data_IF_495618168053
#
_entry.id   IF_495618168053
#
_cell.length_a   1.000
_cell.length_b   1.000
_cell.length_c   1.000
_cell.angle_alpha   90.00
_cell.angle_beta   90.00
_cell.angle_gamma   90.00
#
_symmetry.space_group_name_H-M   'P 1'
#
loop_
_entity.id
_entity.type
_entity.pdbx_description
1 polymer ?
#
# COMPACT_ATOMS: atom_id res chain seq x y z
N UNK A 1 15.91 -18.90 1.44
CA UNK A 1 14.78 -18.54 0.86
C UNK A 1 14.24 -17.72 2.19
N UNK A 2 13.85 -16.34 1.99
CA UNK A 2 13.37 -15.68 3.06
C UNK A 2 11.69 -15.96 2.74
N UNK A 3 10.63 -16.17 3.63
CA UNK A 3 9.14 -16.39 2.93
C UNK A 3 8.35 -14.65 2.60
N UNK A 4 7.94 -14.60 1.48
CA UNK A 4 7.20 -13.09 1.74
C UNK A 4 6.27 -12.69 2.79
N UNK A 5 5.95 -13.67 4.00
CA UNK A 5 5.42 -13.59 4.74
C UNK A 5 5.55 -12.75 6.18
N UNK A 6 6.81 -12.13 5.58
CA UNK A 6 7.10 -11.23 7.04
C UNK A 6 7.37 -9.83 6.88
N UNK A 7 6.77 -9.56 5.70
CA UNK A 7 6.49 -8.53 5.55
C UNK A 7 4.85 -7.41 5.93
N UNK A 8 5.29 -6.12 6.43
CA UNK A 8 3.77 -5.72 6.68
C UNK A 8 2.78 -5.81 5.85
N UNK A 9 1.46 -6.41 6.19
CA UNK A 9 0.45 -6.48 5.67
C UNK A 9 -0.12 -5.28 4.41
N UNK A 10 0.35 -4.40 4.58
CA UNK A 10 0.02 -3.46 3.45
C UNK A 10 1.02 -3.32 2.48
N UNK A 11 2.13 -3.95 2.63
CA UNK A 11 3.41 -3.85 1.67
C UNK A 11 3.25 -5.44 1.10
N UNK A 12 2.84 -6.60 2.04
CA UNK A 12 2.58 -7.69 1.20
C UNK A 12 1.58 -8.21 0.34
N UNK A 13 -0.14 -7.51 0.83
CA UNK A 13 -1.25 -7.34 -0.17
C UNK A 13 -0.89 -6.71 -0.85
N UNK A 14 -0.49 -5.52 -0.63
CA UNK A 14 -0.19 -4.51 -1.73
C UNK A 14 0.63 -4.78 -2.92
N UNK A 15 1.58 -5.37 -2.68
CA UNK A 15 2.57 -5.59 -3.91
C UNK A 15 1.92 -6.88 -4.30
N UNK A 16 0.99 -7.86 -3.93
CA UNK A 16 0.19 -9.21 -4.69
C UNK A 16 -0.74 -8.84 -5.77
N UNK A 17 -0.95 -7.32 -5.22
CA UNK A 17 -2.69 -6.48 -5.66
C UNK A 17 -1.92 -6.39 -7.00
N UNK A 18 -1.15 -5.71 -6.84
CA UNK A 18 -0.31 -4.50 -7.78
C UNK A 18 0.16 -5.57 -8.69
N UNK A 19 0.95 -6.48 -8.55
CA UNK A 19 1.84 -7.43 -9.35
C UNK A 19 0.46 -8.00 -10.44
N UNK A 20 -0.48 -8.78 -9.28
CA UNK A 20 -1.77 -9.41 -10.23
C UNK A 20 -2.48 -8.89 -10.90
N UNK A 21 -2.56 -6.77 -10.79
CA UNK A 21 -3.33 -6.52 -11.73
C UNK A 21 -1.52 -6.26 -13.20
N UNK A 22 -1.12 -5.61 -12.56
CA UNK A 22 0.01 -5.33 -14.15
C UNK A 22 0.24 -7.11 -14.71
N UNK A 23 0.43 -8.25 -14.37
CA UNK A 23 0.00 -9.19 -15.33
C UNK A 23 -1.52 -9.43 -15.94
N UNK A 24 -2.34 -8.98 -15.72
CA UNK A 24 -3.98 -8.49 -16.05
C UNK A 24 -5.29 -9.24 -15.70
N UNK A 25 -4.60 -9.56 -14.75
CA UNK A 25 -5.62 -10.17 -13.66
C UNK A 25 -6.82 -9.24 -12.97
N UNK A 26 -7.91 -9.84 -12.87
CA UNK A 26 -8.84 -8.91 -12.06
C UNK A 26 -8.98 -9.16 -10.48
N UNK A 27 -7.82 -8.59 -9.63
CA UNK A 27 -7.25 -8.66 -8.60
C UNK A 27 -7.87 -8.37 -7.54
N UNK A 28 -8.64 -7.59 -7.68
CA UNK A 28 -9.76 -7.02 -6.98
C UNK A 28 -11.41 -7.85 -7.01
N UNK A 29 -11.48 -8.52 -7.74
CA UNK A 29 -12.42 -9.34 -8.20
C UNK A 29 -13.39 -9.78 -6.99
N UNK A 30 -12.37 -10.58 -5.91
CA UNK A 30 -12.87 -10.98 -4.40
C UNK A 30 -13.22 -9.79 -3.63
N UNK A 31 -12.54 -8.75 -3.46
CA UNK A 31 -12.10 -7.79 -2.73
C UNK A 31 -12.86 -6.51 -2.86
N UNK A 32 -14.03 -7.17 -3.41
CA UNK A 32 -14.63 -5.72 -3.40
C UNK A 32 -14.94 -4.27 -4.48
N UNK A 33 -14.24 -4.82 -5.61
CA UNK A 33 -14.14 -3.99 -6.46
C UNK A 33 -14.17 -4.53 -7.71
N UNK A 34 -15.04 -5.69 -8.16
CA UNK A 34 -15.11 -6.51 -9.18
C UNK A 34 -14.79 -5.39 -10.36
N UNK A 35 -13.93 -6.24 -11.79
CA UNK A 35 -13.25 -5.60 -12.74
C UNK A 35 -12.62 -4.02 -12.50
N UNK A 36 -12.33 -3.38 -11.56
CA UNK A 36 -11.97 -2.19 -11.59
C UNK A 36 -10.48 -2.16 -11.27
N UNK A 37 -9.34 -1.51 -11.98
CA UNK A 37 -8.04 -1.53 -11.26
C UNK A 37 -7.97 -0.77 -9.81
N UNK A 38 -6.68 -0.98 -9.03
CA UNK A 38 -6.67 -0.43 -7.52
C UNK A 38 -7.03 1.60 -8.01
N UNK A 39 -6.19 1.80 -8.97
CA UNK A 39 -6.40 3.28 -9.63
C UNK A 39 -7.87 3.59 -9.53
N UNK A 40 -8.51 2.71 -10.08
CA UNK A 40 -10.34 3.07 -10.58
C UNK A 40 -10.90 3.50 -9.06
N UNK A 41 -10.74 1.89 -8.51
CA UNK A 41 -11.14 1.72 -7.35
C UNK A 41 -10.81 3.38 -6.41
N UNK A 42 -9.33 3.52 -6.41
CA UNK A 42 -9.50 4.73 -5.38
C UNK A 42 -9.85 5.99 -5.41
N UNK A 43 -10.08 6.33 -6.95
CA UNK A 43 -10.81 7.53 -7.59
C UNK A 43 -11.70 7.51 -6.77
N UNK A 44 -12.67 6.14 -6.57
CA UNK A 44 -14.08 6.41 -6.31
C UNK A 44 -13.53 6.41 -4.63
N UNK A 45 -12.88 6.38 -3.99
CA UNK A 45 -12.71 6.30 -2.89
C UNK A 45 -12.54 7.13 -2.36
N UNK A 46 -11.47 8.11 -3.04
CA UNK A 46 -10.96 9.33 -2.75
C UNK A 46 -12.31 10.50 -2.64
N UNK A 47 -13.26 10.83 -3.99
CA UNK A 47 -14.34 11.51 -3.86
C UNK A 47 -15.60 11.57 -2.81
N UNK A 48 -15.42 9.91 -2.25
CA UNK A 48 -16.23 9.80 -0.81
C UNK A 48 -15.65 10.08 0.08
N UNK A 49 -14.42 10.42 0.54
CA UNK A 49 -13.63 10.39 1.75
C UNK A 49 -13.67 8.74 2.57
N UNK A 50 -12.95 8.15 1.83
CA UNK A 50 -13.52 7.01 2.36
C UNK A 50 -11.98 6.17 2.79
N UNK A 51 -10.62 7.18 2.26
CA UNK A 51 -9.24 6.51 2.22
C UNK A 51 -8.65 6.42 3.44
N UNK A 52 -8.16 5.22 4.12
CA UNK A 52 -7.23 5.45 5.14
C UNK A 52 -6.25 6.76 5.40
N UNK A 53 -6.06 6.87 6.63
CA UNK A 53 -4.41 7.25 6.35
C UNK A 53 -3.35 6.64 6.55
N UNK A 54 -1.76 7.13 5.63
CA UNK A 54 -0.85 5.94 5.64
C UNK A 54 -0.77 5.19 7.07
N UNK A 55 -1.13 6.01 7.95
CA UNK A 55 -0.38 5.90 9.55
C UNK A 55 -1.35 4.29 9.84
N UNK A 56 -2.96 4.96 9.65
CA UNK A 56 -3.68 3.27 9.79
C UNK A 56 -3.78 2.18 8.88
N UNK A 57 -3.47 2.15 7.74
CA UNK A 57 -3.33 1.59 6.67
C UNK A 57 -1.95 0.22 7.54
N UNK A 58 -0.35 1.40 7.28
CA UNK A 58 0.47 0.58 7.91
C UNK A 58 0.71 -0.23 9.13
N UNK A 59 -0.48 0.17 9.75
CA UNK A 59 -0.71 -0.35 11.61
C UNK A 59 -1.59 -1.33 11.39
N UNK A 60 -2.64 -1.99 10.21
CA UNK A 60 -3.02 -2.97 10.18
C UNK A 60 -2.18 -4.05 10.64
N UNK A 61 -1.88 -5.23 10.91
CA UNK A 61 -1.80 -6.66 11.13
C UNK A 61 -2.15 -7.85 10.14
N UNK A 62 -3.34 -7.22 9.30
CA UNK A 62 -3.73 -8.47 8.31
C UNK A 62 -4.73 -7.24 7.30
N UNK A 63 -4.46 -7.70 6.58
CA UNK A 63 -5.88 -6.93 5.33
C UNK A 63 -6.82 -8.36 5.06
N UNK A 64 -8.08 -8.37 5.07
CA UNK A 64 -9.14 -9.74 4.90
C UNK A 64 -10.15 -9.78 5.53
N UNK A 65 -9.94 -8.67 7.16
CA UNK A 65 -11.16 -8.88 7.96
C UNK A 65 -11.85 -7.71 7.89
N UNK A 66 -13.19 -8.15 8.64
CA UNK A 66 -14.13 -6.52 7.96
C UNK A 66 -13.54 -5.35 8.89
N UNK A 67 -12.85 -5.59 9.68
CA UNK A 67 -12.47 -4.68 10.70
C UNK A 67 -11.27 -3.87 10.11
N UNK A 68 -10.75 -4.45 9.10
CA UNK A 68 -9.56 -4.44 8.01
C UNK A 68 -10.07 -3.14 6.61
N UNK A 69 -11.12 -3.10 6.90
CA UNK A 69 -11.98 -2.98 5.51
C UNK A 69 -11.12 -2.89 4.31
N UNK A 70 -11.15 -4.42 3.80
CA UNK A 70 -10.50 -4.82 3.17
C UNK A 70 -10.86 -4.61 1.34
N UNK A 71 -12.24 -3.86 1.18
CA UNK A 71 -12.83 -3.14 0.14
C UNK A 71 -11.98 -1.74 -0.71
N UNK A 72 -11.22 -1.30 0.84
CA UNK A 72 -10.42 -0.44 0.62
C UNK A 72 -9.09 -0.76 0.75
N UNK A 73 -8.86 -1.10 1.82
CA UNK A 73 -7.21 -1.60 2.12
C UNK A 73 -6.53 -2.06 1.04
N UNK A 74 -6.80 -3.20 -0.08
CA UNK A 74 -6.18 -3.60 -0.67
C UNK A 74 -6.11 -2.77 -1.94
N UNK A 75 -7.00 -2.14 -2.54
CA UNK A 75 -6.65 -1.05 -3.56
C UNK A 75 -5.83 -0.05 -3.13
N UNK A 76 -5.53 0.63 -1.79
CA UNK A 76 -4.77 1.67 -1.46
C UNK A 76 -3.39 1.29 -1.60
N UNK A 77 -3.52 -0.22 -0.45
CA UNK A 77 -2.07 -0.69 -0.81
C UNK A 77 -1.36 -0.66 -1.85
N UNK A 78 -2.27 -1.46 -2.28
CA UNK A 78 -1.51 -1.46 -4.02
C UNK A 78 -1.23 -0.25 -5.26
N UNK A 79 -1.78 0.64 -4.82
CA UNK A 79 -1.86 2.18 -5.47
C UNK A 79 -0.22 2.40 -4.70
N UNK A 80 -0.24 2.44 -3.57
CA UNK A 80 0.47 3.23 -2.85
C UNK A 80 2.09 2.49 -3.03
N UNK A 81 2.02 1.14 -3.55
CA UNK A 81 3.60 0.19 -4.66
C UNK A 81 3.76 1.14 -5.55
N UNK A 82 2.51 1.21 -6.06
CA UNK A 82 2.65 1.80 -7.50
C UNK A 82 3.50 2.72 -7.43
N UNK A 83 3.03 4.19 -6.45
CA UNK A 83 3.30 5.32 -6.65
C UNK A 83 4.70 5.06 -5.87
N UNK A 84 5.52 4.25 -4.86
CA UNK A 84 6.46 3.90 -4.12
C UNK A 84 7.69 4.04 -5.49
N UNK A 85 7.18 2.79 -6.07
CA UNK A 85 8.08 2.78 -7.56
C UNK A 85 8.10 3.55 -8.22
N UNK A 86 7.09 4.33 -8.51
CA UNK A 86 7.49 5.33 -9.67
C UNK A 86 8.00 7.08 -9.16
N UNK A 87 7.73 7.05 -8.05
CA UNK A 87 8.31 8.18 -7.18
C UNK A 87 9.62 7.88 -6.78
N UNK A 88 9.58 7.19 -6.07
CA UNK A 88 11.48 6.33 -5.35
C UNK A 88 12.32 5.60 -6.33
N UNK A 89 11.88 4.80 -6.90
CA UNK A 89 12.39 4.46 -7.78
C UNK A 89 12.37 2.79 -7.34
N UNK A 90 12.96 1.50 -8.57
CA UNK A 90 12.54 0.33 -7.86
C UNK A 90 13.94 -0.35 -6.92
N UNK A 91 14.65 0.46 -7.05
CA UNK A 91 15.91 0.13 -6.02
C UNK A 91 15.72 0.86 -4.38
N UNK A 92 15.46 2.13 -4.32
CA UNK A 92 14.73 2.83 -2.88
C UNK A 92 13.61 1.42 -2.71
N UNK A 93 12.60 1.32 -3.50
CA UNK A 93 11.56 0.64 -3.42
C UNK A 93 11.52 -0.94 -2.74
N UNK A 94 13.28 -1.64 -3.69
CA UNK A 94 13.72 -3.07 -2.77
C UNK A 94 13.93 -3.22 -1.11
N UNK A 95 14.88 -1.53 -1.11
CA UNK A 95 15.43 -1.24 0.15
C UNK A 95 14.30 -1.23 1.28
N UNK A 96 13.44 -0.78 1.08
CA UNK A 96 12.56 -0.26 1.70
C UNK A 96 11.81 -1.89 1.92
N UNK A 97 11.63 -2.75 1.35
CA UNK A 97 10.97 -4.10 1.17
C UNK A 97 12.22 -4.54 2.55
N UNK A 98 13.22 -4.64 1.99
CA UNK A 98 14.18 -5.14 2.56
C UNK A 98 14.37 -4.95 4.30
N UNK A 99 14.22 -3.60 4.14
CA UNK A 99 14.28 -2.51 5.44
C UNK A 99 13.54 -3.31 6.76
N UNK A 100 11.95 -3.75 6.12
CA UNK A 100 10.54 -4.13 6.60
C UNK A 100 10.97 -5.48 6.77
N UNK A 101 11.11 -5.99 6.02
CA UNK A 101 11.36 -7.77 6.22
C UNK A 101 12.93 -7.77 7.25
N UNK A 102 13.52 -7.23 7.41
CA UNK A 102 14.48 -7.45 8.65
C UNK A 102 14.74 -6.84 9.92
N UNK A 103 12.77 -6.15 9.75
CA UNK A 103 12.48 -5.83 11.37
C UNK A 103 12.48 -6.74 12.38
N UNK A 104 13.39 -7.28 12.70
CA UNK A 104 13.05 -8.13 14.13
C UNK A 104 11.76 -8.16 15.00
N UNK A 105 10.79 -6.94 15.16
CA UNK A 105 9.47 -7.07 15.16
C UNK A 105 9.06 -6.00 14.40
N UNK A 106 8.01 -6.79 13.43
CA UNK A 106 6.73 -6.42 12.63
C UNK A 106 5.53 -5.66 13.39
N UNK A 107 6.27 -5.16 14.50
CA UNK A 107 4.92 -4.66 15.67
C UNK A 107 4.02 -3.61 14.87
N UNK A 108 3.06 -3.25 14.23
CA UNK A 108 1.88 -2.23 13.69
C UNK A 108 2.80 -0.87 14.08
N UNK A 109 3.10 -0.44 15.07
CA UNK A 109 3.45 0.77 15.47
C UNK A 109 5.29 1.02 15.44
N UNK A 110 6.31 -0.06 14.62
CA UNK A 110 7.02 0.20 14.30
C UNK A 110 7.44 0.46 12.60
N UNK A 111 6.63 0.50 11.94
CA UNK A 111 6.33 0.03 10.48
C UNK A 111 5.96 1.81 9.92
N UNK A 112 5.31 2.48 10.50
CA UNK A 112 5.81 3.76 9.96
C UNK A 112 7.17 4.35 9.88
N UNK A 113 8.15 4.20 10.78
CA UNK A 113 9.44 4.71 11.44
C UNK A 113 10.12 3.65 10.55
N UNK A 114 10.08 2.56 10.02
CA UNK A 114 10.87 2.16 9.46
C UNK A 114 10.49 2.57 7.65
N UNK A 115 9.51 2.55 7.44
CA UNK A 115 8.84 3.34 6.21
C UNK A 115 10.05 4.67 5.96
N UNK A 116 9.77 4.84 6.96
CA UNK A 116 10.34 7.04 7.20
C UNK A 116 12.29 6.87 6.93
N UNK A 117 12.69 5.80 7.53
CA UNK A 117 13.73 5.83 7.77
C UNK A 117 14.34 5.05 5.95
N UNK A 118 13.47 4.16 5.81
CA UNK A 118 13.95 3.89 4.12
C UNK A 118 14.13 4.74 3.64
N UNK A 119 13.12 5.81 2.93
CA UNK A 119 12.38 6.67 2.32
C UNK A 119 13.17 7.75 2.73
N UNK A 120 13.71 8.20 3.43
CA UNK A 120 14.25 9.45 4.37
C UNK A 120 13.06 10.36 4.33
N UNK A 121 11.64 10.13 4.48
CA UNK A 121 10.93 11.26 4.25
C UNK A 121 9.64 11.10 5.37
N UNK A 122 9.51 11.73 6.10
CA UNK A 122 8.32 11.86 7.11
C UNK A 122 6.91 10.97 6.39
N UNK A 123 6.61 10.31 7.81
CA UNK A 123 5.04 9.70 6.92
C UNK A 123 4.20 10.76 6.25
N UNK A 124 3.89 12.11 7.11
CA UNK A 124 2.95 13.03 6.96
C UNK A 124 3.49 13.65 5.42
N UNK A 125 4.62 13.54 5.09
CA UNK A 125 5.24 14.48 4.03
C UNK A 125 4.97 13.33 2.96
N UNK A 126 5.08 11.98 2.83
CA UNK A 126 4.92 10.73 1.95
C UNK A 126 3.41 10.63 1.87
N UNK A 127 2.48 10.47 2.65
CA UNK A 127 0.78 10.44 2.73
C UNK A 127 0.28 11.62 1.53
N UNK A 128 1.07 13.50 1.89
CA UNK A 128 0.19 14.50 1.34
C UNK A 128 1.25 14.14 -0.10
N UNK A 129 2.61 13.20 -0.24
CA UNK A 129 2.42 13.55 -1.99
C UNK A 129 1.79 12.54 -2.55
N UNK A 130 1.64 10.89 -2.01
CA UNK A 130 0.64 9.84 -2.46
C UNK A 130 -0.57 10.89 -2.39
N UNK A 131 -1.35 11.02 -1.67
CA UNK A 131 -2.70 12.29 -2.16
C UNK A 131 -2.74 13.32 -2.99
N UNK A 132 -1.44 13.82 -3.57
CA UNK A 132 -1.57 14.75 -4.50
C UNK A 132 -1.15 13.85 -5.73
N UNK A 133 -0.39 12.91 -6.00
CA UNK A 133 -0.48 11.57 -7.10
C UNK A 133 -1.49 11.24 -7.54
N UNK A 134 -2.52 10.53 -6.60
CA UNK A 134 -3.90 10.11 -6.49
C UNK A 134 -4.81 11.25 -7.04
N UNK A 135 -5.20 12.40 -6.29
CA UNK A 135 -5.29 13.66 -7.02
C UNK A 135 -5.44 13.56 -8.70
N UNK A 136 -4.41 13.53 -8.80
CA UNK A 136 -3.38 14.07 -10.07
C UNK A 136 -4.05 12.85 -11.42
N UNK A 137 -4.23 11.97 -10.73
CA UNK A 137 -4.43 10.61 -10.93
C UNK A 137 -6.02 10.36 -11.68
N UNK A 138 -6.89 10.93 -10.48
CA UNK A 138 -8.39 11.04 -11.22
C UNK A 138 -8.57 11.99 -11.46
N UNK A 139 -8.18 13.13 -11.93
CA UNK A 139 -8.78 14.00 -12.85
C UNK A 139 -8.60 14.18 -14.31
#
# INVERSE_FOLDING_TARGET
MQRLGDLPAMFDEGVAVHVAERLGADALGSLGSPGMTADAALCRFLETGQLLSLRELAALSEIGSLQSRPEVAYPQSASIMGFLIDEFGMDRFRDTLRALAASVEPRPGRIPTVISEALQISMAQLERRWHDHISDLCN
#
